data_IF_747395997181
#
_entry.id   IF_747395997181
#
_cell.length_a   1.000
_cell.length_b   1.000
_cell.length_c   1.000
_cell.angle_alpha   90.00
_cell.angle_beta   90.00
_cell.angle_gamma   90.00
#
_symmetry.space_group_name_H-M   'P 1'
#
loop_
_entity.id
_entity.type
_entity.pdbx_description
1 polymer ?
2 polymer ?
3 non-polymer ?
4 water ?
#
loop_
_entity_poly.entity_id
_entity_poly.type
_entity_poly.pdbx_seq_one_letter_code
_entity_poly.pdbx_strand_id
1 'polyribonucleotide' 'GGCAUCGUGCCUCGCAUUGCACUCCGCGGGGCGAUAAGUCCUGAAAAGGGAUGUC' ?
#
# COMPACT_ATOMS: atom_id res chain seq x y z
N UNK B 1 -13.18 -5.09 -8.97
CA UNK B 1 -12.75 -3.88 -9.68
C UNK B 1 -12.04 -4.29 -10.96
N UNK B 2 -12.12 -3.46 -12.00
CA UNK B 2 -11.56 -3.82 -13.30
C UNK B 2 -10.03 -3.75 -13.28
N UNK B 3 -9.34 -4.60 -14.05
CA UNK B 3 -7.88 -4.67 -14.00
C UNK B 3 -7.21 -3.42 -14.55
N UNK B 4 -5.89 -3.39 -14.40
CA UNK B 4 -5.26 -2.12 -14.10
C UNK B 4 -3.76 -2.24 -13.88
N UNK B 5 -2.96 -1.25 -14.30
CA UNK B 5 -1.53 -1.21 -14.02
C UNK B 5 -1.20 -1.09 -12.53
N UNK B 6 -2.13 -0.64 -11.70
CA UNK B 6 -1.83 -0.22 -10.34
C UNK B 6 -2.52 -1.13 -9.35
N UNK B 7 -1.77 -1.60 -8.35
CA UNK B 7 -2.36 -2.38 -7.28
C UNK B 7 -2.38 -1.52 -6.02
N UNK B 8 -3.53 -1.48 -5.37
CA UNK B 8 -3.73 -0.81 -4.10
C UNK B 8 -3.57 -1.84 -2.99
N UNK B 9 -2.61 -1.60 -2.09
CA UNK B 9 -2.27 -2.56 -1.04
C UNK B 9 -2.60 -1.93 0.29
N UNK B 10 -3.36 -2.64 1.11
CA UNK B 10 -3.64 -2.13 2.44
C UNK B 10 -3.56 -3.29 3.42
N UNK B 11 -4.06 -3.02 4.61
CA UNK B 11 -3.82 -3.86 5.78
C UNK B 11 -2.34 -4.04 6.02
N UNK B 12 -1.58 -3.01 5.74
CA UNK B 12 -0.17 -3.01 6.02
C UNK B 12 0.08 -2.55 7.46
N UNK B 13 1.29 -2.82 7.93
CA UNK B 13 1.69 -2.53 9.29
C UNK B 13 1.99 -1.04 9.39
N UNK B 14 1.16 -0.32 10.14
CA UNK B 14 1.26 1.14 10.18
C UNK B 14 2.52 1.62 10.88
N UNK B 15 3.13 0.79 11.73
CA UNK B 15 4.30 1.18 12.51
C UNK B 15 5.64 1.04 11.75
N UNK B 16 5.67 0.66 10.48
CA UNK B 16 6.93 0.46 9.78
C UNK B 16 7.31 1.74 9.09
N UNK B 17 8.61 2.01 8.99
CA UNK B 17 9.10 3.20 8.28
C UNK B 17 8.70 3.16 6.80
N UNK B 18 8.16 4.28 6.31
CA UNK B 18 7.82 4.46 4.90
C UNK B 18 8.86 3.86 3.97
N UNK B 19 10.09 4.34 4.02
CA UNK B 19 10.98 3.87 2.96
C UNK B 19 11.59 2.50 3.24
N UNK B 20 11.38 1.94 4.43
CA UNK B 20 11.70 0.54 4.68
C UNK B 20 10.63 -0.37 4.08
N UNK B 21 9.37 -0.09 4.37
CA UNK B 21 8.28 -0.82 3.73
C UNK B 21 8.40 -0.77 2.22
N UNK B 22 8.77 0.39 1.67
CA UNK B 22 8.89 0.50 0.22
C UNK B 22 9.94 -0.46 -0.30
N UNK B 23 11.13 -0.46 0.33
CA UNK B 23 12.19 -1.39 -0.06
C UNK B 23 11.71 -2.84 0.01
N UNK B 24 10.92 -3.16 1.03
CA UNK B 24 10.40 -4.52 1.13
C UNK B 24 9.37 -4.79 0.05
N UNK B 25 8.49 -3.81 -0.23
CA UNK B 25 7.54 -3.96 -1.34
C UNK B 25 8.25 -4.26 -2.65
N UNK B 26 9.40 -3.63 -2.86
CA UNK B 26 10.13 -3.85 -4.11
C UNK B 26 10.68 -5.26 -4.19
N UNK B 27 11.22 -5.78 -3.09
CA UNK B 27 11.77 -7.13 -3.11
C UNK B 27 10.67 -8.16 -3.36
N UNK B 28 9.51 -7.93 -2.77
CA UNK B 28 8.36 -8.83 -2.86
C UNK B 28 7.82 -8.89 -4.28
N UNK B 29 7.73 -7.74 -4.94
CA UNK B 29 6.90 -7.62 -6.12
C UNK B 29 7.64 -7.61 -7.45
N UNK B 30 8.93 -7.28 -7.49
CA UNK B 30 9.64 -7.17 -8.76
C UNK B 30 9.65 -8.46 -9.56
N UNK B 31 9.52 -9.61 -8.88
CA UNK B 31 9.26 -10.89 -9.56
C UNK B 31 8.40 -10.74 -10.80
N UNK B 32 7.26 -10.06 -10.63
CA UNK B 32 6.19 -10.10 -11.60
C UNK B 32 6.40 -9.18 -12.80
N UNK B 33 7.37 -8.28 -12.75
CA UNK B 33 7.69 -7.50 -13.92
C UNK B 33 8.36 -6.19 -13.53
N UNK B 34 8.49 -5.34 -14.54
CA UNK B 34 9.10 -4.03 -14.32
C UNK B 34 8.17 -3.15 -13.50
N UNK B 35 8.72 -2.44 -12.54
CA UNK B 35 7.94 -1.59 -11.64
C UNK B 35 8.24 -0.14 -12.00
N UNK B 36 7.21 0.58 -12.44
CA UNK B 36 7.44 2.00 -12.71
C UNK B 36 7.60 2.79 -11.42
N UNK B 37 6.95 2.36 -10.33
CA UNK B 37 7.00 3.14 -9.11
C UNK B 37 6.25 2.48 -7.95
N UNK B 38 6.75 2.68 -6.73
CA UNK B 38 6.06 2.29 -5.50
C UNK B 38 5.81 3.56 -4.70
N UNK B 39 4.54 3.79 -4.35
CA UNK B 39 4.12 4.97 -3.61
C UNK B 39 3.85 4.58 -2.17
N UNK B 40 4.68 5.06 -1.26
CA UNK B 40 4.39 4.97 0.17
C UNK B 40 4.57 6.35 0.76
N UNK B 41 3.61 6.78 1.57
CA UNK B 41 3.68 8.11 2.18
C UNK B 41 3.12 8.02 3.59
N UNK B 42 2.76 9.16 4.16
CA UNK B 42 2.02 9.13 5.41
C UNK B 42 0.64 8.50 5.27
N UNK B 43 0.20 8.19 4.04
CA UNK B 43 -0.94 7.29 3.85
C UNK B 43 -0.72 5.95 4.54
N UNK B 44 0.52 5.48 4.60
CA UNK B 44 0.79 4.23 5.28
C UNK B 44 0.54 4.36 6.78
N UNK B 45 1.05 5.42 7.39
CA UNK B 45 0.79 5.71 8.78
C UNK B 45 -0.71 5.69 9.10
N UNK B 47 -3.56 5.06 7.20
CA UNK B 47 -4.50 4.11 6.63
C UNK B 47 -3.87 2.75 6.33
N UNK B 48 -2.62 2.53 6.69
CA UNK B 48 -1.94 1.27 6.38
C UNK B 48 -1.92 0.88 4.92
N UNK B 49 -1.85 1.84 3.99
CA UNK B 49 -1.98 1.53 2.57
C UNK B 49 -0.72 1.94 1.80
N UNK B 50 -0.63 1.47 0.55
CA UNK B 50 0.50 1.73 -0.36
C UNK B 50 0.09 1.39 -1.80
N UNK B 51 0.91 1.81 -2.78
CA UNK B 51 0.68 1.46 -4.19
C UNK B 51 1.94 0.94 -4.85
N UNK B 52 1.76 -0.01 -5.77
CA UNK B 52 2.81 -0.48 -6.68
C UNK B 52 2.27 -0.33 -8.09
N UNK B 53 2.98 0.42 -8.94
CA UNK B 53 2.56 0.65 -10.32
C UNK B 53 3.41 -0.20 -11.23
N UNK B 54 2.76 -0.98 -12.10
CA UNK B 54 3.44 -1.92 -12.98
C UNK B 54 3.46 -1.41 -14.41
N UNK B 55 4.53 -1.73 -15.12
CA UNK B 55 4.58 -1.35 -16.52
C UNK B 55 3.49 -2.04 -17.32
N UNK B 56 3.25 -3.32 -17.08
CA UNK B 56 2.28 -4.06 -17.86
C UNK B 56 1.14 -4.49 -16.95
N UNK B 57 -0.08 -4.47 -17.49
CA UNK B 57 -1.23 -4.86 -16.67
C UNK B 57 -1.16 -6.32 -16.24
N UNK B 58 -0.57 -7.18 -17.08
CA UNK B 58 -0.43 -8.59 -16.71
C UNK B 58 0.25 -8.71 -15.37
N UNK B 59 1.37 -7.99 -15.22
CA UNK B 59 2.16 -8.01 -13.99
C UNK B 59 1.32 -7.67 -12.76
N UNK B 60 0.57 -6.58 -12.83
CA UNK B 60 -0.36 -6.26 -11.76
C UNK B 60 -1.28 -7.43 -11.45
N UNK B 61 -1.77 -8.12 -12.48
CA UNK B 61 -2.72 -9.19 -12.25
C UNK B 61 -2.03 -10.40 -11.62
N UNK B 62 -0.78 -10.65 -11.99
CA UNK B 62 -0.05 -11.77 -11.40
C UNK B 62 0.32 -11.46 -9.96
N UNK B 63 0.92 -10.28 -9.73
CA UNK B 63 1.15 -9.79 -8.38
C UNK B 63 -0.09 -9.94 -7.53
N UNK B 64 -1.21 -9.40 -8.00
CA UNK B 64 -2.42 -9.47 -7.21
C UNK B 64 -2.77 -10.91 -6.88
N UNK B 65 -2.77 -11.79 -7.88
CA UNK B 65 -3.37 -13.08 -7.66
C UNK B 65 -2.49 -13.97 -6.83
N UNK B 66 -1.19 -13.82 -6.96
CA UNK B 66 -0.32 -14.69 -6.22
C UNK B 66 0.03 -14.13 -4.84
N UNK B 68 -1.83 -12.28 -2.75
CA UNK B 68 -2.94 -11.93 -1.89
C UNK B 68 -2.85 -12.62 -0.53
N UNK B 69 -2.93 -11.84 0.54
CA UNK B 69 -2.89 -12.37 1.89
C UNK B 69 -1.52 -12.75 2.37
N UNK B 70 -0.50 -12.32 1.65
CA UNK B 70 0.87 -12.63 1.99
C UNK B 70 1.24 -12.09 3.37
N UNK B 71 2.04 -12.84 4.14
CA UNK B 71 2.51 -12.34 5.45
C UNK B 71 3.56 -11.24 5.28
N UNK B 72 3.39 -10.14 6.02
CA UNK B 72 4.18 -8.93 5.78
C UNK B 72 4.18 -8.14 7.08
N UNK B 73 5.31 -8.14 7.80
CA UNK B 73 5.39 -7.50 9.12
C UNK B 73 4.19 -7.88 10.00
N UNK B 74 3.94 -9.19 10.13
CA UNK B 74 2.89 -9.80 10.96
C UNK B 74 1.49 -9.50 10.51
N UNK B 75 1.30 -8.80 9.40
CA UNK B 75 -0.06 -8.65 8.91
C UNK B 75 -0.20 -9.22 7.50
N UNK B 76 -1.36 -9.85 7.20
CA UNK B 76 -1.59 -10.40 5.85
C UNK B 76 -2.08 -9.33 4.89
N UNK B 78 -3.65 -7.17 2.01
CA UNK B 78 -4.79 -7.14 1.10
C UNK B 78 -4.34 -6.40 -0.16
N UNK B 79 -4.65 -6.96 -1.33
CA UNK B 79 -4.34 -6.35 -2.63
C UNK B 79 -5.60 -6.25 -3.47
N UNK B 80 -5.83 -5.08 -4.04
CA UNK B 80 -6.86 -4.86 -5.06
C UNK B 80 -6.26 -4.05 -6.20
N UNK B 81 -6.99 -3.99 -7.30
CA UNK B 81 -6.68 -2.98 -8.29
C UNK B 81 -7.06 -1.61 -7.75
N UNK B 82 -6.23 -0.62 -8.05
CA UNK B 82 -6.61 0.74 -7.67
C UNK B 82 -7.87 1.14 -8.43
N UNK B 83 -8.76 1.87 -7.75
CA UNK B 83 -10.00 2.37 -8.35
C UNK B 83 -9.73 3.16 -9.63
N UNK B 84 -8.63 3.91 -9.64
CA UNK B 84 -8.19 4.68 -10.79
C UNK B 84 -6.75 4.32 -11.08
N UNK B 85 -6.45 4.01 -12.34
CA UNK B 85 -5.08 3.73 -12.74
C UNK B 85 -4.20 4.96 -12.52
N UNK B 86 -2.97 4.74 -12.02
CA UNK B 86 -2.11 5.85 -11.61
C UNK B 86 -1.59 6.65 -12.81
N UNK B 87 -1.29 7.93 -12.53
CA UNK B 87 -1.19 8.95 -13.58
C UNK B 87 -0.06 8.66 -14.57
N UNK B 88 1.09 8.17 -14.09
CA UNK B 88 2.24 7.91 -14.94
C UNK B 88 1.83 7.16 -16.20
N UNK B 89 0.81 6.30 -16.07
CA UNK B 89 0.26 5.57 -17.21
C UNK B 89 -0.40 6.53 -18.21
N UNK B 90 -1.38 7.30 -17.73
CA UNK B 90 -2.20 8.13 -18.62
C UNK B 90 -1.50 9.43 -19.01
N UNK C 2 26.39 -11.92 -11.83
CA UNK C 2 26.33 -11.58 -10.41
C UNK C 2 26.23 -12.73 -9.39
N UNK C 3 25.80 -13.95 -9.78
CA UNK C 3 25.67 -15.02 -8.78
C UNK C 3 26.96 -15.28 -8.00
N UNK C 4 26.80 -15.59 -6.72
CA UNK C 4 27.91 -15.73 -5.81
C UNK C 4 27.59 -16.87 -4.84
N UNK C 5 28.63 -17.52 -4.33
CA UNK C 5 28.44 -18.55 -3.31
C UNK C 5 27.67 -18.00 -2.12
N UNK C 6 27.85 -16.71 -1.86
CA UNK C 6 27.40 -16.04 -0.65
C UNK C 6 26.23 -15.15 -1.00
N UNK C 7 25.06 -15.43 -0.42
CA UNK C 7 23.92 -14.54 -0.52
C UNK C 7 23.96 -13.56 0.65
N UNK C 8 23.66 -12.30 0.39
CA UNK C 8 23.64 -11.26 1.42
C UNK C 8 22.19 -10.99 1.82
N UNK C 9 21.94 -10.99 3.13
CA UNK C 9 20.62 -10.79 3.67
C UNK C 9 20.67 -9.59 4.60
N UNK C 10 19.64 -8.75 4.55
CA UNK C 10 19.49 -7.72 5.56
C UNK C 10 17.99 -7.52 5.82
N UNK C 11 17.67 -6.42 6.50
CA UNK C 11 16.31 -6.18 7.02
C UNK C 11 15.91 -7.22 8.07
N UNK C 12 16.90 -7.80 8.75
CA UNK C 12 16.65 -8.82 9.75
C UNK C 12 16.31 -8.20 11.09
N UNK C 13 15.45 -8.90 11.82
CA UNK C 13 15.08 -8.50 13.18
C UNK C 13 16.30 -8.35 14.08
N UNK C 14 16.74 -7.12 14.30
CA UNK C 14 17.92 -6.83 15.11
C UNK C 14 17.77 -7.23 16.57
N UNK C 15 16.55 -7.52 17.05
CA UNK C 15 16.36 -7.93 18.42
C UNK C 15 16.45 -9.44 18.62
N UNK C 16 17.18 -10.15 17.77
CA UNK C 16 17.29 -11.59 17.85
C UNK C 16 18.74 -11.92 18.16
N UNK C 17 18.94 -12.83 19.12
CA UNK C 17 20.28 -13.13 19.59
C UNK C 17 21.15 -13.65 18.45
N UNK C 18 22.42 -13.23 18.45
CA UNK C 18 23.40 -13.72 17.50
C UNK C 18 23.26 -15.23 17.34
N UNK C 19 22.99 -15.93 18.45
CA UNK C 19 22.98 -17.40 18.44
C UNK C 19 21.78 -17.95 17.65
N UNK C 20 20.57 -17.69 18.13
CA UNK C 20 19.42 -18.35 17.53
C UNK C 20 19.16 -17.82 16.12
N UNK C 21 19.53 -16.56 15.86
CA UNK C 21 19.51 -16.04 14.50
C UNK C 21 20.33 -16.92 13.56
N UNK C 22 21.59 -17.19 13.92
CA UNK C 22 22.44 -18.05 13.09
C UNK C 22 21.82 -19.43 12.94
N UNK C 23 21.22 -19.95 14.01
CA UNK C 23 20.62 -21.28 13.96
C UNK C 23 19.39 -21.30 13.05
N UNK C 24 18.48 -20.33 13.25
CA UNK C 24 17.30 -20.16 12.39
C UNK C 24 17.70 -20.03 10.92
N UNK C 25 18.53 -19.04 10.62
CA UNK C 25 19.08 -18.91 9.28
C UNK C 25 19.61 -20.22 8.75
N UNK C 26 20.23 -21.04 9.61
CA UNK C 26 20.79 -22.29 9.13
C UNK C 26 19.69 -23.29 8.78
N UNK C 27 18.70 -23.43 9.65
CA UNK C 27 17.60 -24.37 9.37
C UNK C 27 16.94 -24.04 8.05
N UNK C 28 16.61 -22.75 7.87
CA UNK C 28 15.89 -22.29 6.69
C UNK C 28 16.65 -22.64 5.43
N UNK C 29 17.96 -22.37 5.43
CA UNK C 29 18.68 -22.29 4.18
C UNK C 29 19.36 -23.59 3.76
N UNK C 30 19.61 -24.49 4.70
CA UNK C 30 20.19 -25.78 4.33
C UNK C 30 19.32 -26.55 3.34
N UNK C 31 18.03 -26.23 3.22
CA UNK C 31 17.14 -26.88 2.26
C UNK C 31 17.53 -26.60 0.82
N UNK C 32 18.58 -25.82 0.60
CA UNK C 32 18.97 -25.43 -0.75
C UNK C 32 20.35 -25.91 -1.16
N UNK C 33 21.04 -26.69 -0.33
CA UNK C 33 22.42 -27.01 -0.57
C UNK C 33 23.19 -26.86 0.73
N UNK C 34 24.50 -27.03 0.68
CA UNK C 34 25.30 -27.17 1.90
C UNK C 34 25.92 -25.83 2.27
N UNK C 35 25.76 -25.45 3.53
CA UNK C 35 26.20 -24.14 4.01
C UNK C 35 27.55 -24.30 4.69
N UNK C 36 28.54 -23.54 4.21
CA UNK C 36 29.87 -23.61 4.79
C UNK C 36 29.96 -22.74 6.04
N UNK C 37 29.41 -21.55 6.00
CA UNK C 37 29.38 -20.72 7.20
C UNK C 37 28.29 -19.67 7.04
N UNK C 38 27.81 -19.20 8.18
CA UNK C 38 26.86 -18.09 8.27
C UNK C 38 27.51 -17.06 9.17
N UNK C 39 27.67 -15.83 8.67
CA UNK C 39 28.39 -14.80 9.40
C UNK C 39 27.41 -13.74 9.86
N UNK C 40 27.37 -13.50 11.17
CA UNK C 40 26.40 -12.60 11.80
C UNK C 40 27.10 -11.84 12.90
N UNK C 41 26.93 -10.52 12.91
CA UNK C 41 27.46 -9.66 13.96
C UNK C 41 26.34 -8.73 14.40
N UNK C 42 26.26 -8.46 15.71
CA UNK C 42 25.21 -7.59 16.21
C UNK C 42 25.70 -6.16 16.48
N UNK C 43 26.82 -5.76 15.88
CA UNK C 43 27.35 -4.42 16.01
C UNK C 43 26.70 -3.46 15.01
N UNK C 44 26.70 -2.17 15.34
CA UNK C 44 26.07 -1.12 14.54
C UNK C 44 26.30 -1.28 13.04
N UNK C 45 27.52 -1.64 12.63
CA UNK C 45 27.79 -1.85 11.22
C UNK C 45 27.02 -3.05 10.69
N UNK C 47 24.45 -5.03 12.22
CA UNK C 47 23.09 -5.32 12.67
C UNK C 47 22.18 -5.67 11.49
N UNK C 48 21.13 -6.43 11.82
CA UNK C 48 20.08 -6.72 10.88
C UNK C 48 20.50 -7.38 9.60
N UNK C 49 21.70 -7.98 9.54
CA UNK C 49 22.16 -8.55 8.28
C UNK C 49 23.00 -9.81 8.50
N UNK C 50 23.25 -10.51 7.40
CA UNK C 50 23.77 -11.88 7.46
C UNK C 50 24.43 -12.27 6.15
N UNK C 51 25.49 -13.07 6.26
CA UNK C 51 26.14 -13.69 5.11
C UNK C 51 26.02 -15.20 5.26
N UNK C 52 25.47 -15.83 4.23
CA UNK C 52 25.27 -17.27 4.19
C UNK C 52 26.13 -17.79 3.06
N UNK C 53 27.07 -18.66 3.38
CA UNK C 53 28.02 -19.15 2.38
C UNK C 53 27.63 -20.55 2.00
N UNK C 54 27.32 -20.74 0.72
CA UNK C 54 26.96 -22.02 0.17
C UNK C 54 28.15 -22.67 -0.53
N UNK C 55 28.23 -23.99 -0.42
CA UNK C 55 29.30 -24.71 -1.12
C UNK C 55 29.14 -24.59 -2.62
N UNK C 56 27.90 -24.67 -3.11
CA UNK C 56 27.60 -24.52 -4.51
C UNK C 56 26.96 -23.16 -4.74
N UNK C 57 27.01 -22.71 -5.99
CA UNK C 57 26.36 -21.46 -6.35
C UNK C 57 24.93 -21.68 -6.85
N UNK C 58 24.66 -22.83 -7.48
CA UNK C 58 23.28 -23.17 -7.81
C UNK C 58 22.43 -23.18 -6.54
N UNK C 59 23.04 -23.61 -5.43
CA UNK C 59 22.39 -23.48 -4.13
C UNK C 59 21.98 -22.04 -3.88
N UNK C 60 22.97 -21.15 -3.78
CA UNK C 60 22.68 -19.75 -3.43
C UNK C 60 21.64 -19.12 -4.33
N UNK C 61 21.39 -19.67 -5.52
CA UNK C 61 20.46 -19.05 -6.44
C UNK C 61 19.02 -19.52 -6.23
N UNK C 62 18.83 -20.84 -6.09
CA UNK C 62 17.54 -21.35 -5.63
C UNK C 62 17.20 -20.76 -4.28
N UNK C 63 18.21 -20.55 -3.44
CA UNK C 63 17.95 -19.98 -2.12
C UNK C 63 17.47 -18.54 -2.25
N UNK C 64 18.25 -17.70 -2.93
CA UNK C 64 17.87 -16.29 -3.09
C UNK C 64 16.53 -16.15 -3.79
N UNK C 65 16.29 -17.00 -4.78
CA UNK C 65 15.06 -16.89 -5.55
C UNK C 65 13.86 -17.46 -4.80
N UNK C 66 14.07 -18.43 -3.91
CA UNK C 66 12.96 -19.04 -3.19
C UNK C 66 12.57 -18.29 -1.92
N UNK C 68 13.21 -14.97 -1.09
CA UNK C 68 13.12 -13.51 -1.21
C UNK C 68 11.84 -12.97 -0.59
N UNK C 69 11.99 -12.16 0.46
CA UNK C 69 10.86 -11.51 1.07
C UNK C 69 10.07 -12.31 2.06
N UNK C 70 10.41 -13.57 2.29
CA UNK C 70 9.60 -14.41 3.17
C UNK C 70 9.62 -13.88 4.60
N UNK C 71 8.63 -14.23 5.43
CA UNK C 71 8.59 -13.69 6.77
C UNK C 71 9.62 -14.37 7.63
N UNK C 72 10.16 -13.63 8.58
CA UNK C 72 11.26 -14.16 9.37
C UNK C 72 11.39 -13.25 10.58
N UNK C 73 11.02 -13.76 11.74
CA UNK C 73 11.01 -12.95 12.96
C UNK C 73 10.28 -11.64 12.70
N UNK C 74 9.19 -11.71 11.95
CA UNK C 74 8.28 -10.60 11.67
C UNK C 74 8.86 -9.56 10.73
N UNK C 75 9.97 -9.85 10.08
CA UNK C 75 10.40 -8.91 9.06
C UNK C 75 10.69 -9.66 7.77
N UNK C 76 10.40 -9.04 6.62
CA UNK C 76 10.61 -9.74 5.34
C UNK C 76 12.09 -9.69 4.96
N UNK C 78 15.29 -9.43 2.84
CA UNK C 78 15.77 -8.94 1.56
C UNK C 78 17.09 -9.64 1.24
N UNK C 79 17.15 -10.30 0.10
CA UNK C 79 18.25 -11.18 -0.26
C UNK C 79 18.92 -10.65 -1.51
N UNK C 80 20.24 -10.52 -1.47
CA UNK C 80 21.05 -10.24 -2.64
C UNK C 80 22.23 -11.19 -2.66
N UNK C 81 22.85 -11.35 -3.82
CA UNK C 81 24.18 -11.94 -3.86
C UNK C 81 25.18 -10.98 -3.24
N UNK C 82 26.15 -11.52 -2.52
CA UNK C 82 27.18 -10.67 -1.96
C UNK C 82 28.04 -10.11 -3.08
N UNK C 83 28.41 -8.83 -2.95
CA UNK C 83 29.26 -8.21 -3.95
C UNK C 83 30.59 -8.96 -4.07
N UNK C 84 31.27 -9.18 -2.95
CA UNK C 84 32.58 -9.80 -2.91
C UNK C 84 32.47 -11.29 -2.60
N UNK C 85 33.27 -12.10 -3.30
CA UNK C 85 33.52 -13.47 -2.83
C UNK C 85 33.94 -13.46 -1.37
N UNK C 86 33.51 -14.46 -0.62
CA UNK C 86 33.84 -14.52 0.79
C UNK C 86 35.20 -15.18 1.02
N UNK C 87 35.92 -14.69 2.05
CA UNK C 87 37.24 -15.22 2.41
C UNK C 87 37.27 -16.74 2.32
N UNK C 88 36.41 -17.38 3.11
CA UNK C 88 36.18 -18.81 3.11
C UNK C 88 36.24 -19.41 1.71
N UNK C 89 35.68 -18.72 0.72
CA UNK C 89 35.61 -19.26 -0.63
C UNK C 89 36.83 -18.92 -1.47
N UNK C 90 37.45 -17.78 -1.22
CA UNK C 90 38.70 -17.44 -1.90
C UNK C 90 39.92 -18.17 -1.31
N UNK C 91 39.85 -18.58 -0.03
CA UNK C 91 40.99 -19.21 0.64
C UNK C 91 41.21 -20.65 0.20
N UNK C 93 40.31 -21.42 -2.96
CA UNK C 93 40.16 -21.22 -4.40
C UNK C 93 41.21 -21.91 -5.25
N UNK D 1 -32.97 6.62 -3.32
CA UNK D 1 -32.37 5.31 -3.08
C UNK D 1 -32.21 5.13 -1.58
N UNK D 2 -31.29 4.28 -1.17
CA UNK D 2 -31.19 3.94 0.26
C UNK D 2 -30.62 5.10 1.08
N UNK D 3 -31.23 5.46 2.21
CA UNK D 3 -30.83 6.67 2.92
C UNK D 3 -29.42 6.56 3.45
N UNK D 4 -28.75 7.73 3.54
CA UNK D 4 -27.33 7.75 3.87
C UNK D 4 -27.00 8.99 4.68
N UNK D 5 -25.91 8.93 5.45
CA UNK D 5 -25.40 10.14 6.10
C UNK D 5 -25.07 11.21 5.08
N UNK D 6 -24.59 10.80 3.91
CA UNK D 6 -23.99 11.70 2.94
C UNK D 6 -24.95 11.91 1.78
N UNK D 7 -25.22 13.16 1.44
CA UNK D 7 -25.98 13.45 0.23
C UNK D 7 -25.01 13.79 -0.89
N UNK D 8 -25.35 13.37 -2.09
CA UNK D 8 -24.57 13.63 -3.28
C UNK D 8 -25.31 14.67 -4.11
N UNK D 9 -24.64 15.78 -4.39
CA UNK D 9 -25.22 16.90 -5.11
C UNK D 9 -24.47 17.05 -6.43
N UNK D 10 -25.19 16.98 -7.55
CA UNK D 10 -24.55 17.38 -8.79
C UNK D 10 -25.46 18.36 -9.51
N UNK D 11 -25.16 18.65 -10.76
CA UNK D 11 -25.71 19.78 -11.52
C UNK D 11 -25.28 21.11 -10.93
N UNK D 12 -24.14 21.14 -10.24
CA UNK D 12 -23.64 22.39 -9.70
C UNK D 12 -22.92 23.17 -10.81
N UNK D 13 -22.99 24.50 -10.69
CA UNK D 13 -22.33 25.41 -11.63
C UNK D 13 -20.82 25.19 -11.53
N UNK D 14 -20.21 24.71 -12.61
CA UNK D 14 -18.80 24.34 -12.52
C UNK D 14 -17.88 25.54 -12.50
N UNK D 15 -18.39 26.78 -12.57
CA UNK D 15 -17.50 27.93 -12.57
C UNK D 15 -17.23 28.49 -11.18
N UNK D 16 -17.94 28.01 -10.16
CA UNK D 16 -17.69 28.41 -8.78
C UNK D 16 -16.34 27.87 -8.31
N UNK D 17 -15.57 28.72 -7.63
CA UNK D 17 -14.27 28.29 -7.14
C UNK D 17 -14.44 27.34 -5.96
N UNK D 18 -13.43 26.47 -5.78
CA UNK D 18 -13.56 25.35 -4.85
C UNK D 18 -13.97 25.82 -3.46
N UNK D 19 -13.31 26.88 -2.98
CA UNK D 19 -13.56 27.37 -1.64
C UNK D 19 -14.95 27.96 -1.51
N UNK D 20 -15.34 28.83 -2.44
CA UNK D 20 -16.65 29.46 -2.35
C UNK D 20 -17.76 28.42 -2.43
N UNK D 21 -17.64 27.45 -3.33
CA UNK D 21 -18.64 26.40 -3.41
C UNK D 21 -18.77 25.67 -2.08
N UNK D 22 -17.67 25.15 -1.56
CA UNK D 22 -17.67 24.43 -0.28
C UNK D 22 -18.33 25.22 0.85
N UNK D 23 -17.96 26.48 0.99
CA UNK D 23 -18.54 27.26 2.07
C UNK D 23 -19.99 27.62 1.83
N UNK D 24 -20.35 28.07 0.63
CA UNK D 24 -21.75 28.18 0.23
C UNK D 24 -22.56 26.92 0.60
N UNK D 25 -22.10 25.75 0.18
CA UNK D 25 -22.80 24.51 0.53
C UNK D 25 -22.91 24.35 2.04
N UNK D 26 -21.84 24.69 2.78
CA UNK D 26 -21.92 24.65 4.24
C UNK D 26 -22.92 25.67 4.78
N UNK D 27 -22.89 26.90 4.27
CA UNK D 27 -23.79 27.92 4.78
C UNK D 27 -25.24 27.56 4.54
N UNK D 28 -25.55 27.09 3.33
CA UNK D 28 -26.91 26.70 2.99
C UNK D 28 -27.34 25.46 3.79
N UNK D 29 -26.54 24.40 3.76
CA UNK D 29 -27.08 23.14 4.27
C UNK D 29 -27.01 23.01 5.80
N UNK D 30 -26.35 23.93 6.50
CA UNK D 30 -26.19 23.76 7.93
C UNK D 30 -27.47 24.03 8.72
N UNK D 31 -28.52 24.56 8.09
CA UNK D 31 -29.83 24.60 8.76
C UNK D 31 -30.36 23.22 9.04
N UNK D 32 -30.06 22.26 8.19
CA UNK D 32 -30.73 20.98 8.28
C UNK D 32 -30.05 20.04 9.24
N UNK D 33 -28.83 20.37 9.67
CA UNK D 33 -28.18 19.60 10.69
C UNK D 33 -26.70 19.88 10.73
N UNK D 34 -26.03 19.14 11.59
CA UNK D 34 -24.61 19.32 11.77
C UNK D 34 -23.87 18.63 10.64
N UNK D 35 -22.89 19.33 10.07
CA UNK D 35 -22.17 18.85 8.91
C UNK D 35 -20.78 18.42 9.34
N UNK D 36 -20.46 17.15 9.09
CA UNK D 36 -19.15 16.66 9.47
C UNK D 36 -18.09 17.14 8.51
N UNK D 37 -18.42 17.19 7.22
CA UNK D 37 -17.45 17.59 6.20
C UNK D 37 -18.19 17.79 4.88
N UNK D 38 -17.54 18.51 3.97
CA UNK D 38 -18.02 18.67 2.60
C UNK D 38 -16.86 18.44 1.67
N UNK D 39 -17.04 17.60 0.65
CA UNK D 39 -15.95 17.21 -0.24
C UNK D 39 -16.27 17.69 -1.65
N UNK D 40 -15.36 18.51 -2.22
CA UNK D 40 -15.54 19.16 -3.52
C UNK D 40 -14.23 19.10 -4.32
N UNK D 41 -14.28 18.55 -5.53
CA UNK D 41 -13.16 18.61 -6.45
C UNK D 41 -13.61 19.25 -7.76
N UNK D 42 -12.69 19.95 -8.42
CA UNK D 42 -12.93 20.56 -9.71
C UNK D 42 -12.35 19.74 -10.85
N UNK D 43 -11.81 18.55 -10.56
CA UNK D 43 -11.26 17.68 -11.58
C UNK D 43 -12.33 17.34 -12.60
N UNK D 44 -11.90 16.78 -13.73
CA UNK D 44 -12.86 16.33 -14.75
C UNK D 44 -13.93 15.42 -14.17
N UNK D 45 -13.54 14.37 -13.43
CA UNK D 45 -14.57 13.45 -12.95
C UNK D 45 -15.41 14.08 -11.83
N UNK D 47 -16.04 17.56 -11.03
CA UNK D 47 -16.56 18.90 -11.08
C UNK D 47 -18.10 18.90 -11.16
N UNK D 48 -18.70 20.01 -10.75
CA UNK D 48 -20.15 20.09 -10.77
C UNK D 48 -20.85 19.26 -9.73
N UNK D 49 -20.12 18.73 -8.74
CA UNK D 49 -20.70 17.78 -7.80
C UNK D 49 -20.01 17.90 -6.46
N UNK D 50 -20.76 17.51 -5.41
CA UNK D 50 -20.28 17.58 -4.04
C UNK D 50 -20.90 16.47 -3.19
N UNK D 51 -20.14 16.01 -2.20
CA UNK D 51 -20.64 15.21 -1.09
C UNK D 51 -20.76 16.08 0.16
N UNK D 52 -21.94 16.10 0.76
CA UNK D 52 -22.17 16.75 2.04
C UNK D 52 -22.44 15.66 3.06
N UNK D 53 -21.60 15.58 4.10
CA UNK D 53 -21.65 14.52 5.10
C UNK D 53 -22.34 15.04 6.35
N UNK D 54 -23.56 14.59 6.58
CA UNK D 54 -24.28 14.96 7.78
C UNK D 54 -23.93 14.03 8.93
N UNK D 55 -24.03 14.56 10.15
CA UNK D 55 -23.81 13.74 11.34
C UNK D 55 -24.97 12.77 11.55
N UNK D 56 -26.19 13.20 11.25
CA UNK D 56 -27.41 12.40 11.36
C UNK D 56 -28.04 12.20 9.99
N UNK D 57 -28.58 11.00 9.77
CA UNK D 57 -29.32 10.74 8.53
C UNK D 57 -30.60 11.58 8.45
N UNK D 58 -31.29 11.78 9.58
CA UNK D 58 -32.49 12.60 9.60
C UNK D 58 -32.25 13.93 8.91
N UNK D 59 -31.07 14.52 9.17
CA UNK D 59 -30.73 15.77 8.51
C UNK D 59 -30.59 15.56 7.01
N UNK D 60 -29.77 14.59 6.60
CA UNK D 60 -29.63 14.26 5.18
C UNK D 60 -30.98 14.10 4.50
N UNK D 61 -31.87 13.26 5.07
CA UNK D 61 -33.18 13.09 4.45
C UNK D 61 -33.91 14.42 4.33
N UNK D 62 -33.97 15.17 5.43
CA UNK D 62 -34.68 16.45 5.40
C UNK D 62 -34.00 17.44 4.46
N UNK D 63 -32.68 17.46 4.45
CA UNK D 63 -31.95 18.28 3.49
C UNK D 63 -32.35 17.92 2.07
N UNK D 64 -32.25 16.64 1.73
CA UNK D 64 -32.50 16.21 0.37
C UNK D 64 -33.91 16.57 -0.08
N UNK D 65 -34.91 16.26 0.76
CA UNK D 65 -36.30 16.53 0.40
C UNK D 65 -36.56 18.03 0.28
N UNK D 66 -35.85 18.84 1.03
CA UNK D 66 -36.22 20.24 1.07
C UNK D 66 -35.44 21.10 0.09
N UNK D 68 -34.18 20.06 -2.84
CA UNK D 68 -34.12 19.39 -4.13
C UNK D 68 -34.53 20.32 -5.26
N UNK D 69 -33.65 20.50 -6.23
CA UNK D 69 -33.94 21.38 -7.33
C UNK D 69 -33.73 22.84 -7.06
N UNK D 70 -33.31 23.22 -5.86
CA UNK D 70 -33.21 24.63 -5.50
C UNK D 70 -32.27 25.37 -6.46
N UNK D 71 -32.69 26.50 -7.02
CA UNK D 71 -31.79 27.31 -7.87
C UNK D 71 -30.56 27.78 -7.12
N UNK D 72 -29.40 27.43 -7.65
CA UNK D 72 -28.15 27.62 -6.93
C UNK D 72 -27.08 28.01 -7.94
N UNK D 73 -26.55 29.22 -7.83
CA UNK D 73 -25.68 29.80 -8.83
C UNK D 73 -26.21 29.51 -10.23
N UNK D 74 -27.49 29.80 -10.41
CA UNK D 74 -28.22 29.73 -11.69
C UNK D 74 -28.45 28.32 -12.21
N UNK D 75 -28.16 27.28 -11.44
CA UNK D 75 -28.56 25.93 -11.83
C UNK D 75 -29.35 25.28 -10.70
N UNK D 76 -30.35 24.46 -11.02
CA UNK D 76 -31.11 23.78 -9.96
C UNK D 76 -30.35 22.56 -9.46
N UNK D 78 -29.43 18.98 -8.06
CA UNK D 78 -29.95 17.63 -8.07
C UNK D 78 -29.33 16.90 -6.88
N UNK D 79 -30.16 16.37 -6.00
CA UNK D 79 -29.67 15.73 -4.79
C UNK D 79 -30.14 14.28 -4.76
N UNK D 80 -29.20 13.38 -4.56
CA UNK D 80 -29.47 11.98 -4.28
C UNK D 80 -28.70 11.61 -3.02
N UNK D 81 -29.11 10.52 -2.40
CA UNK D 81 -28.26 9.90 -1.40
C UNK D 81 -27.00 9.37 -2.07
N UNK D 82 -25.90 9.43 -1.34
CA UNK D 82 -24.66 8.83 -1.82
C UNK D 82 -24.80 7.31 -1.88
N UNK D 83 -24.17 6.71 -2.89
CA UNK D 83 -24.25 5.27 -3.05
C UNK D 83 -23.53 4.52 -1.94
N UNK D 84 -22.85 5.22 -1.04
CA UNK D 84 -21.81 4.57 -0.26
C UNK D 84 -21.43 5.49 0.91
N UNK D 85 -21.08 4.87 2.03
CA UNK D 85 -20.71 5.65 3.20
C UNK D 85 -19.39 6.35 2.96
N UNK D 86 -19.35 7.62 3.35
CA UNK D 86 -18.08 8.32 3.34
C UNK D 86 -17.14 7.66 4.34
N UNK D 87 -15.84 7.70 4.03
CA UNK D 87 -14.86 7.05 4.89
C UNK D 87 -14.97 7.54 6.33
N UNK D 88 -15.26 8.82 6.51
CA UNK D 88 -15.32 9.39 7.86
C UNK D 88 -16.43 8.73 8.68
N UNK D 89 -17.51 8.36 8.03
CA UNK D 89 -18.64 7.75 8.71
C UNK D 89 -18.40 6.25 8.92
N UNK D 90 -17.96 5.55 7.88
CA UNK D 90 -17.70 4.11 8.00
C UNK D 90 -16.60 3.82 9.02
N UNK D 91 -15.58 4.69 9.10
CA UNK D 91 -14.51 4.52 10.09
C UNK D 91 -15.04 4.55 11.53
N UNK D 93 -18.48 3.28 12.17
CA UNK D 93 -19.30 2.07 12.19
C UNK D 93 -18.41 0.85 12.14
#
# INVERSE_FOLDING_TARGET
TRPNHTIYINNLNEKIKKDELKKSLHAIFSRFGQILDILVKRSLKXRGQAFVIFKEVSSATNALRSXQGFPFYDKPXRIQYAKTDSDIIAKXA
TRPNHTIYINNLNEKIKKDELKKSLHAIFSRFGQILDILVKRSLKXRGQAFVIFKEVSSATNALRSXQGFPFYDKPXRIQYAKTDSDIIAKXA
TRPNHTIYINNLNEKIKKDELKKSLHAIFSRFGQILDILVKRSLKXRGQAFVIFKEVSSATNALRSXQGFPFYDKPXRIQYAKTDSDIIAKXA
#
